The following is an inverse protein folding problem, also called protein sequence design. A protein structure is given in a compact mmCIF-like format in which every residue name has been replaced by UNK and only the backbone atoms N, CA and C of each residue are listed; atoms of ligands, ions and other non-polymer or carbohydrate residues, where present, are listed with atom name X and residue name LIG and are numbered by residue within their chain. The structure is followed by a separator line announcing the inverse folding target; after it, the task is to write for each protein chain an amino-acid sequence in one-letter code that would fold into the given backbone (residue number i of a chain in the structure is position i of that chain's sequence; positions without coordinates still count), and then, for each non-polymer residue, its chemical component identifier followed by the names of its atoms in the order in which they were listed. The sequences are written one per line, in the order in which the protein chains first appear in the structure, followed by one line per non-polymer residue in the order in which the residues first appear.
data_IF_579987331459
#
_entry.id   IF_579987331459
#
_cell.length_a   1.000
_cell.length_b   1.000
_cell.length_c   1.000
_cell.angle_alpha   90.00
_cell.angle_beta   90.00
_cell.angle_gamma   90.00
#
_symmetry.space_group_name_H-M   'P 1'
#
loop_
_entity.id
_entity.type
_entity.pdbx_description
1 polymer ?
#
# COMPACT_ATOMS: atom_id res chain seq x y z
N UNK A 1 37.43 72.12 34.85
CA UNK A 1 37.91 71.64 36.01
C UNK A 1 37.08 70.20 36.20
N UNK A 2 38.15 69.06 36.21
CA UNK A 2 37.51 67.69 37.12
C UNK A 2 36.24 66.76 36.85
N UNK A 3 36.97 66.15 35.83
CA UNK A 3 35.99 64.52 36.29
C UNK A 3 36.10 64.19 37.61
N UNK A 4 35.23 63.09 37.81
CA UNK A 4 34.71 62.34 39.35
C UNK A 4 33.68 63.66 40.31
N UNK A 5 32.32 63.58 40.05
CA UNK A 5 31.58 63.40 40.94
C UNK A 5 30.18 63.97 41.00
N UNK A 6 29.94 62.60 40.02
CA UNK A 6 28.44 62.32 40.38
C UNK A 6 28.24 60.76 40.94
N UNK A 7 28.58 60.80 41.98
CA UNK A 7 28.66 59.53 42.95
C UNK A 7 28.18 59.99 44.32
N UNK A 8 27.00 59.62 44.74
CA UNK A 8 26.49 59.91 46.30
C UNK A 8 24.74 60.88 45.73
N UNK A 9 23.67 60.23 44.50
CA UNK A 9 22.21 60.30 44.68
C UNK A 9 21.51 59.25 44.34
N UNK A 10 22.55 58.12 44.07
CA UNK A 10 21.89 56.84 43.03
C UNK A 10 22.26 55.40 43.53
N UNK A 11 21.84 55.56 45.07
CA UNK A 11 22.31 54.21 45.87
C UNK A 11 21.94 54.42 46.86
N UNK A 12 20.11 54.27 46.83
CA UNK A 12 19.10 53.92 48.18
C UNK A 12 18.12 54.00 47.30
N UNK A 13 17.79 53.11 46.16
CA UNK A 13 16.82 52.72 46.00
C UNK A 13 16.97 50.99 45.03
N UNK A 14 18.19 50.50 45.45
CA UNK A 14 18.53 49.05 45.36
C UNK A 14 18.12 47.97 46.14
N UNK A 15 17.01 47.60 46.87
CA UNK A 15 16.34 46.70 47.49
C UNK A 15 15.16 46.24 47.43
N UNK A 16 14.85 45.34 46.72
CA UNK A 16 13.27 44.99 46.26
C UNK A 16 12.88 45.21 44.77
N UNK A 17 13.52 45.02 43.53
CA UNK A 17 13.24 44.34 42.26
C UNK A 17 13.67 43.12 41.66
N UNK A 18 12.64 42.04 42.40
CA UNK A 18 13.30 40.74 42.45
C UNK A 18 13.22 40.71 40.65
N UNK A 19 14.24 39.65 40.49
CA UNK A 19 14.20 39.35 39.40
C UNK A 19 13.07 38.34 38.39
N UNK A 20 12.08 39.13 37.64
CA UNK A 20 10.99 38.33 37.17
C UNK A 20 12.03 37.46 35.73
N UNK A 21 12.66 36.46 36.71
CA UNK A 21 13.27 34.70 35.60
C UNK A 21 11.60 34.72 34.72
N UNK A 22 11.95 34.19 33.60
CA UNK A 22 10.61 33.77 32.81
C UNK A 22 9.60 33.20 33.36
N UNK A 23 8.27 33.92 33.30
CA UNK A 23 7.01 33.45 33.86
C UNK A 23 6.69 32.09 33.65
N UNK A 24 7.63 31.21 34.56
CA UNK A 24 7.42 29.62 34.58
C UNK A 24 5.49 29.95 34.91
N UNK A 25 4.63 29.78 33.45
CA UNK A 25 3.25 29.08 33.50
C UNK A 25 2.50 28.39 34.49
N UNK A 26 1.81 28.48 35.31
CA UNK A 26 1.66 27.59 36.43
C UNK A 26 1.82 26.06 35.82
N UNK A 27 2.64 25.54 36.14
CA UNK A 27 3.03 24.00 35.80
C UNK A 27 1.11 23.31 36.46
N UNK A 28 -0.11 23.48 35.90
CA UNK A 28 -1.04 22.78 35.92
C UNK A 28 -0.33 21.54 36.45
N UNK A 29 -0.06 21.10 37.89
CA UNK A 29 0.02 19.75 38.36
C UNK A 29 -0.90 18.71 38.10
N UNK A 30 -0.94 18.58 36.66
CA UNK A 30 -1.80 17.75 36.01
C UNK A 30 -1.84 16.12 37.19
N UNK A 31 -3.17 16.29 37.94
CA UNK A 31 -2.98 14.75 38.84
C UNK A 31 -2.32 13.28 37.89
N UNK A 32 -1.82 12.68 39.05
CA UNK A 32 -0.99 11.68 38.69
C UNK A 32 -1.52 10.88 37.82
N UNK A 33 -0.94 10.01 36.87
CA UNK A 33 -1.70 9.37 36.09
C UNK A 33 -1.72 7.95 37.41
N UNK A 34 -2.55 6.95 37.37
CA UNK A 34 -2.65 5.47 37.99
C UNK A 34 -1.89 4.90 37.05
N UNK A 35 -1.06 4.48 38.79
CA UNK A 35 -0.01 3.26 38.22
C UNK A 35 -0.67 2.27 37.60
N UNK A 36 -1.96 1.65 37.44
CA UNK A 36 -2.30 0.87 36.52
C UNK A 36 -2.61 1.19 34.78
N UNK A 37 -2.24 2.55 34.52
CA UNK A 37 -2.53 2.78 33.75
C UNK A 37 -0.94 3.45 33.04
N UNK A 38 0.06 3.60 33.84
CA UNK A 38 1.24 3.92 33.73
C UNK A 38 1.95 2.99 31.90
N UNK A 39 1.87 1.83 31.88
CA UNK A 39 2.23 1.18 30.32
C UNK A 39 1.67 2.00 29.11
N UNK A 40 0.28 1.88 29.46
CA UNK A 40 -0.72 3.27 28.33
C UNK A 40 -0.37 4.42 28.48
N UNK A 41 0.08 5.61 29.35
CA UNK A 41 0.75 6.49 28.79
C UNK A 41 1.97 6.44 28.59
N UNK A 42 2.75 5.66 28.79
CA UNK A 42 4.17 5.61 28.04
C UNK A 42 3.76 5.25 26.74
N UNK A 43 2.42 4.55 26.10
CA UNK A 43 2.90 4.33 24.72
C UNK A 43 2.17 5.67 24.29
N UNK A 44 1.37 6.19 24.84
CA UNK A 44 0.97 7.76 24.33
C UNK A 44 2.34 8.75 23.76
N UNK A 45 3.18 8.87 25.09
CA UNK A 45 4.06 9.82 24.97
C UNK A 45 5.23 9.09 23.76
N UNK A 46 5.11 7.85 23.26
CA UNK A 46 5.72 7.38 21.94
C UNK A 46 4.84 7.83 21.00
N UNK A 47 3.95 8.02 21.10
CA UNK A 47 2.80 8.05 20.08
C UNK A 47 3.32 9.62 19.83
N UNK A 48 2.91 10.53 20.61
CA UNK A 48 3.82 12.40 20.55
C UNK A 48 4.95 12.31 19.69
N UNK A 49 5.79 11.55 19.94
CA UNK A 49 7.31 11.18 19.26
C UNK A 49 7.08 11.11 17.74
N UNK A 50 6.59 10.21 17.42
CA UNK A 50 6.64 9.44 16.10
C UNK A 50 5.57 10.03 15.01
N UNK A 51 4.21 10.57 15.75
CA UNK A 51 3.14 11.15 15.05
C UNK A 51 3.66 12.08 14.13
N UNK A 52 4.59 12.45 14.40
CA UNK A 52 4.80 13.76 12.68
C UNK A 52 6.01 13.06 11.65
N UNK A 53 6.37 11.89 12.00
CA UNK A 53 7.30 10.81 11.16
C UNK A 53 6.56 11.29 9.88
N UNK A 54 7.26 11.28 8.65
CA UNK A 54 7.03 10.57 7.77
C UNK A 54 6.87 9.35 6.85
N UNK A 55 6.84 8.39 7.45
CA UNK A 55 6.67 7.24 7.30
C UNK A 55 5.30 7.24 8.20
N UNK A 56 4.95 7.83 9.30
CA UNK A 56 3.34 7.47 9.81
C UNK A 56 2.71 7.91 8.88
N UNK A 57 3.18 9.26 8.91
CA UNK A 57 2.13 10.26 8.08
C UNK A 57 1.45 9.65 6.79
N UNK A 58 2.46 8.76 5.99
CA UNK A 58 2.16 8.21 4.53
C UNK A 58 1.61 6.81 5.04
N UNK A 59 1.91 5.82 6.10
CA UNK A 59 1.82 4.58 6.38
C UNK A 59 0.73 4.17 7.45
N UNK A 60 0.41 5.25 8.44
CA UNK A 60 -0.45 5.09 9.38
C UNK A 60 0.24 3.44 10.55
N UNK A 61 -0.97 3.32 10.73
CA UNK A 61 -0.79 1.85 11.59
C UNK A 61 -1.02 0.44 10.57
N UNK A 62 -0.75 0.78 9.51
CA UNK A 62 -0.76 -0.66 8.67
C UNK A 62 -0.12 -1.50 8.78
N UNK A 63 -0.19 -2.50 9.22
CA UNK A 63 -0.34 -3.96 9.67
C UNK A 63 1.55 -4.06 9.43
N UNK A 64 2.40 -3.65 8.58
CA UNK A 64 3.57 -3.37 8.59
C UNK A 64 4.87 -1.84 8.34
N UNK A 65 3.52 -1.14 9.06
CA UNK A 65 4.45 -0.14 9.46
C UNK A 65 4.79 -0.13 10.62
N UNK A 66 6.38 0.39 10.73
CA UNK A 66 6.85 0.31 11.98
C UNK A 66 6.24 0.53 13.21
N UNK A 67 4.92 1.22 13.38
CA UNK A 67 3.73 1.82 13.91
C UNK A 67 3.01 0.53 14.38
N UNK A 68 2.61 -0.23 13.68
CA UNK A 68 2.12 -1.11 13.92
C UNK A 68 1.67 -2.42 14.91
N UNK A 69 3.13 -2.55 15.26
CA UNK A 69 3.35 -2.97 16.75
C UNK A 69 3.32 -1.89 17.91
N UNK A 70 3.10 -1.05 17.84
CA UNK A 70 2.74 0.14 18.50
C UNK A 70 0.85 -0.33 18.87
N UNK A 71 0.32 -0.17 17.79
CA UNK A 71 -1.07 -0.10 18.07
C UNK A 71 -1.52 -1.57 18.30
N UNK A 72 -0.91 -2.82 17.97
CA UNK A 72 -1.02 -3.71 18.77
C UNK A 72 -0.74 -4.08 19.68
N UNK A 73 0.32 -3.10 20.79
CA UNK A 73 0.15 -2.89 22.05
C UNK A 73 -0.67 -2.28 22.79
N UNK A 74 -1.06 -1.44 22.24
CA UNK A 74 -2.24 -0.31 22.29
C UNK A 74 -3.90 -1.77 22.64
N UNK A 75 -3.81 -2.31 21.11
CA UNK A 75 -4.83 -3.20 21.39
C UNK A 75 -4.73 -4.62 22.72
N UNK A 76 -3.38 -4.94 22.53
CA UNK A 76 -3.73 -5.86 24.10
C UNK A 76 -4.27 -5.38 25.39
N UNK A 77 -4.01 -4.07 25.42
CA UNK A 77 -4.78 -3.38 27.23
C UNK A 77 -6.51 -3.36 26.56
N UNK A 78 -7.23 -3.33 25.64
CA UNK A 78 -8.63 -3.47 24.99
C UNK A 78 -9.06 -4.68 25.79
N UNK A 79 -8.11 -5.85 26.34
CA UNK A 79 -8.49 -7.58 26.47
C UNK A 79 -9.03 -7.28 28.16
N UNK A 80 -8.51 -6.15 28.85
CA UNK A 80 -8.11 -5.76 30.53
C UNK A 80 -9.48 -5.03 30.50
N UNK A 81 -11.05 -5.44 31.25
CA UNK A 81 -11.65 -4.66 31.75
C UNK A 81 -11.45 -3.52 32.10
N UNK A 82 -10.10 -3.10 32.97
CA UNK A 82 -9.71 -1.85 33.79
C UNK A 82 -8.95 -0.76 32.87
N UNK A 83 -8.47 -1.56 32.22
CA UNK A 83 -7.62 -0.28 31.22
C UNK A 83 -8.07 -0.70 29.18
N UNK A 84 -9.63 -1.11 29.21
CA UNK A 84 -9.86 -0.64 27.65
C UNK A 84 -10.72 -0.12 27.16
N UNK A 85 -11.27 1.12 28.21
CA UNK A 85 -11.92 2.35 27.69
C UNK A 85 -10.30 2.97 27.09
N UNK A 86 -9.22 3.61 28.05
CA UNK A 86 -8.18 4.36 27.88
C UNK A 86 -7.58 4.15 26.62
N UNK A 87 -7.62 2.63 26.18
CA UNK A 87 -6.50 2.02 25.19
C UNK A 87 -7.49 2.26 23.69
N UNK A 88 -8.79 1.97 23.82
CA UNK A 88 -9.40 2.61 22.95
C UNK A 88 -9.52 4.14 22.35
N UNK A 89 -9.55 4.39 23.79
CA UNK A 89 -9.50 6.09 23.42
C UNK A 89 -7.97 6.84 22.68
N UNK A 90 -7.18 5.97 22.87
CA UNK A 90 -5.64 6.07 22.54
C UNK A 90 -5.32 5.47 21.14
N UNK A 91 -6.48 4.30 20.79
CA UNK A 91 -6.53 4.06 19.79
C UNK A 91 -6.94 5.59 18.43
N UNK A 92 -8.08 5.48 19.64
CA UNK A 92 -9.05 6.67 18.65
C UNK A 92 -8.38 8.28 18.45
N UNK A 93 -7.55 8.38 19.30
CA UNK A 93 -6.88 9.64 19.48
C UNK A 93 -5.41 9.45 18.07
N UNK A 94 -4.78 8.48 17.93
CA UNK A 94 -3.67 8.46 17.16
C UNK A 94 -4.64 8.13 15.77
N UNK A 95 -5.37 7.63 15.40
CA UNK A 95 -6.27 7.83 14.21
C UNK A 95 -7.15 9.05 13.40
N UNK A 96 -7.48 9.66 15.07
CA UNK A 96 -8.19 11.42 14.88
C UNK A 96 -7.14 12.47 14.59
N UNK A 97 -5.89 12.01 14.84
CA UNK A 97 -4.50 12.60 14.45
C UNK A 97 -4.02 12.47 13.12
N UNK A 98 -3.79 11.67 12.37
CA UNK A 98 -3.57 11.72 11.26
C UNK A 98 -5.03 11.76 10.46
N UNK A 99 -5.84 11.69 10.45
CA UNK A 99 -7.55 11.88 9.65
C UNK A 99 -7.46 13.55 9.46
N UNK A 100 -7.12 13.90 10.98
CA UNK A 100 -7.92 15.15 10.92
C UNK A 100 -6.62 16.33 11.51
N UNK A 101 -5.65 15.56 11.68
CA UNK A 101 -4.26 16.83 12.60
C UNK A 101 -4.85 17.50 13.69
N UNK A 102 -3.34 17.90 14.54
CA UNK A 102 -3.20 18.45 16.01
C UNK A 102 -4.11 19.35 16.10
N UNK A 103 -4.74 20.16 15.16
CA UNK A 103 -5.30 21.58 15.48
C UNK A 103 -6.61 20.99 15.45
N UNK A 104 -7.05 19.97 15.19
CA UNK A 104 -8.77 19.60 14.87
C UNK A 104 -9.59 19.39 16.14
N UNK A 105 -10.79 20.15 16.11
CA UNK A 105 -11.63 20.12 17.40
C UNK A 105 -11.46 17.99 17.88
N UNK A 106 -11.63 17.44 16.97
CA UNK A 106 -11.80 15.96 16.96
C UNK A 106 -10.73 15.76 18.05
N UNK A 107 -9.36 15.66 17.60
CA UNK A 107 -8.02 15.22 17.84
C UNK A 107 -8.33 16.01 19.65
N UNK A 108 -7.98 17.00 19.50
CA UNK A 108 -8.31 17.41 20.93
C UNK A 108 -9.50 16.89 21.89
N UNK A 109 -10.85 16.73 21.56
CA UNK A 109 -11.43 15.74 22.31
C UNK A 109 -11.13 14.50 22.44
N UNK A 110 -10.38 13.54 21.88
CA UNK A 110 -9.69 12.53 22.21
C UNK A 110 -8.38 12.61 23.08
N UNK A 111 -7.84 13.70 22.75
CA UNK A 111 -6.84 13.79 24.15
C UNK A 111 -7.12 13.65 24.90
N UNK A 112 -7.97 14.90 25.55
CA UNK A 112 -8.62 15.38 26.97
C UNK A 112 -9.50 14.33 27.55
N UNK A 113 -10.38 13.05 26.75
CA UNK A 113 -10.96 12.43 27.26
C UNK A 113 -9.97 11.13 27.43
N UNK A 114 -8.90 10.71 26.62
CA UNK A 114 -7.82 9.81 27.06
C UNK A 114 -7.49 10.16 28.37
N UNK A 115 -6.68 11.82 28.73
CA UNK A 115 -5.71 11.78 29.61
C UNK A 115 -7.08 12.55 31.00
N UNK A 116 -8.48 12.49 31.01
CA UNK A 116 -9.05 12.33 32.21
C UNK A 116 -9.07 10.62 32.44
N UNK A 117 -9.57 9.91 31.43
CA UNK A 117 -9.55 8.38 31.59
C UNK A 117 -8.40 8.12 32.28
N UNK A 118 -6.98 7.95 32.51
CA UNK A 118 -5.42 7.81 32.90
C UNK A 118 -5.69 8.21 34.46
N UNK A 119 -6.63 8.80 34.98
CA UNK A 119 -7.10 9.57 36.27
C UNK A 119 -8.36 8.70 36.80
N UNK A 120 -9.17 8.49 36.73
CA UNK A 120 -10.62 8.36 36.77
C UNK A 120 -9.92 6.45 37.60
N UNK A 121 -10.49 6.42 38.84
CA UNK A 121 -10.52 4.93 39.19
C UNK A 121 -11.64 3.98 38.53
N UNK A 122 -11.19 3.04 38.72
CA UNK A 122 -11.49 1.36 37.73
C UNK A 122 -13.03 1.32 38.45
N UNK A 123 -13.19 1.64 40.14
CA UNK A 123 -14.12 1.45 40.72
C UNK A 123 -15.27 2.18 40.50
N UNK A 124 -15.46 3.61 39.66
CA UNK A 124 -16.28 4.07 39.30
C UNK A 124 -17.42 3.86 38.20
N UNK A 125 -16.48 2.96 37.50
CA UNK A 125 -17.38 2.21 36.03
C UNK A 125 -18.08 1.45 35.84
N UNK A 126 -18.08 0.65 37.02
CA UNK A 126 -19.33 -0.71 37.33
C UNK A 126 -21.00 -0.45 37.49
N UNK A 127 -21.12 0.86 37.36
CA UNK A 127 -22.47 1.88 37.45
C UNK A 127 -23.21 2.02 36.66
N UNK A 128 -22.83 1.58 35.27
CA UNK A 128 -23.75 1.99 33.92
C UNK A 128 -24.70 0.48 33.29
N UNK A 129 -25.74 0.51 33.27
CA UNK A 129 -26.75 -1.00 32.99
C UNK A 129 -26.52 -1.56 31.48
N UNK A 130 -26.36 -2.99 32.19
CA UNK A 130 -25.82 -3.46 31.02
C UNK A 130 -26.74 -3.55 29.53
N UNK A 131 -26.34 -3.38 28.28
CA UNK A 131 -27.00 -2.95 27.27
C UNK A 131 -27.37 -4.12 26.50
N UNK A 132 -28.33 -3.91 26.55
CA UNK A 132 -29.38 -5.25 25.87
C UNK A 132 -28.88 -5.70 24.61
N UNK A 133 -28.02 -6.78 24.56
CA UNK A 133 -28.33 -7.28 22.91
C UNK A 133 -28.89 -8.07 22.31
N UNK A 134 -29.06 -7.04 21.47
CA UNK A 134 -30.31 -6.79 19.94
C UNK A 134 -30.25 -8.57 19.38
N UNK A 135 -31.15 -9.09 19.15
CA UNK A 135 -31.03 -10.09 18.20
C UNK A 135 -30.10 -9.78 17.10
N UNK A 136 -29.56 -10.75 16.23
CA UNK A 136 -28.98 -10.76 15.28
C UNK A 136 -29.88 -9.99 14.39
N UNK A 137 -29.66 -8.59 13.96
CA UNK A 137 -30.51 -8.40 12.25
C UNK A 137 -29.43 -9.39 10.94
N UNK A 138 -30.24 -9.86 10.67
CA UNK A 138 -30.65 -11.03 8.96
C UNK A 138 -30.12 -10.02 8.74
N UNK A 139 -29.59 -8.98 7.87
CA UNK A 139 -29.44 -8.56 6.89
C UNK A 139 -29.87 -9.39 5.68
N UNK A 140 -30.85 -9.27 4.68
CA UNK A 140 -30.98 -9.93 3.33
C UNK A 140 -30.16 -10.36 3.18
N UNK A 141 -28.90 -11.23 2.65
CA UNK A 141 -28.52 -11.92 1.63
C UNK A 141 -28.59 -11.26 0.33
N UNK A 142 -28.04 -9.87 -0.44
CA UNK A 142 -27.87 -9.82 -1.62
C UNK A 142 -28.45 -10.98 -2.96
N UNK A 143 -29.34 -11.19 -3.27
CA UNK A 143 -29.37 -12.38 -4.48
C UNK A 143 -27.89 -12.63 -5.04
N UNK A 144 -27.84 -13.37 -5.55
CA UNK A 144 -26.66 -13.99 -6.46
C UNK A 144 -27.01 -13.49 -7.84
N UNK A 145 -26.42 -12.22 -8.07
CA UNK A 145 -26.30 -11.86 -9.55
C UNK A 145 -25.55 -10.72 -9.83
N UNK A 146 -24.73 -10.08 -8.91
CA UNK A 146 -23.77 -9.35 -9.10
C UNK A 146 -22.19 -10.24 -9.60
N UNK A 147 -22.08 -9.91 -10.85
CA UNK A 147 -20.92 -10.24 -11.46
C UNK A 147 -19.41 -9.35 -11.07
N UNK A 148 -18.66 -10.81 -9.89
CA UNK A 148 -17.57 -9.50 -9.31
C UNK A 148 -15.71 -10.26 -10.14
N UNK A 149 -14.91 -9.47 -9.60
CA UNK A 149 -13.23 -9.93 -10.00
C UNK A 149 -12.51 -9.71 -9.13
N UNK A 150 -12.14 -10.74 -8.71
CA UNK A 150 -10.77 -10.26 -7.47
C UNK A 150 -9.44 -10.34 -8.39
N UNK A 151 -8.78 -9.34 -8.19
CA UNK A 151 -7.84 -9.05 -8.67
C UNK A 151 -6.47 -9.06 -7.77
N UNK A 152 -5.40 -10.09 -7.49
CA UNK A 152 -4.16 -9.97 -7.03
C UNK A 152 -2.78 -9.37 -7.68
N UNK A 153 -2.33 -8.29 -6.61
CA UNK A 153 -0.97 -8.11 -8.41
C UNK A 153 0.05 -7.26 -7.73
N UNK A 154 1.11 -8.00 -8.33
CA UNK A 154 2.40 -7.64 -7.37
C UNK A 154 2.80 -6.28 -8.99
N UNK A 155 4.51 -5.89 -8.75
CA UNK A 155 4.69 -5.21 -9.46
C UNK A 155 5.67 -4.38 -8.93
N UNK A 156 7.14 -3.19 -9.79
CA UNK A 156 7.97 -3.03 -9.23
C UNK A 156 9.09 -4.00 -8.16
N UNK A 157 9.04 -4.97 -8.48
CA UNK A 157 10.21 -6.18 -7.88
C UNK A 157 11.38 -5.67 -7.94
N UNK A 158 11.63 -5.48 -9.30
CA UNK A 158 12.77 -5.13 -9.75
C UNK A 158 14.66 -6.46 -9.29
N UNK A 159 13.85 -7.37 -9.36
CA UNK A 159 14.95 -8.62 -8.71
C UNK A 159 14.77 -8.39 -7.11
N UNK A 160 14.08 -7.99 -6.87
CA UNK A 160 13.98 -8.73 -5.03
C UNK A 160 13.65 -9.55 -5.09
N UNK A 161 14.28 -10.57 -4.89
CA UNK A 161 13.82 -12.02 -4.63
C UNK A 161 13.69 -12.62 -3.15
N UNK A 162 14.89 -12.28 -2.20
CA UNK A 162 15.25 -12.37 -0.80
C UNK A 162 14.53 -11.29 -0.04
N UNK A 163 13.75 -11.57 1.00
CA UNK A 163 13.56 -11.20 2.21
C UNK A 163 14.50 -9.48 2.66
N UNK A 164 14.03 -8.49 3.05
CA UNK A 164 15.17 -7.47 3.45
C UNK A 164 14.74 -7.47 4.85
N UNK A 165 16.06 -6.43 4.95
CA UNK A 165 15.85 -6.50 6.51
C UNK A 165 14.91 -5.26 6.75
N UNK A 166 13.87 -5.54 8.14
CA UNK A 166 13.09 -4.77 7.94
C UNK A 166 13.03 -4.21 9.91
N UNK A 167 12.67 -2.87 10.55
CA UNK A 167 12.32 -2.79 12.00
C UNK A 167 12.09 -4.26 12.67
N UNK A 168 11.22 -4.84 12.46
CA UNK A 168 10.80 -6.02 13.32
C UNK A 168 11.01 -6.94 12.66
N UNK A 169 12.13 -7.33 11.86
CA UNK A 169 12.47 -8.59 11.16
C UNK A 169 12.10 -8.37 9.65
N UNK A 170 12.50 -9.67 8.53
CA UNK A 170 12.88 -9.60 7.43
C UNK A 170 11.19 -9.60 6.68
N UNK A 171 11.48 -8.81 5.40
CA UNK A 171 9.88 -8.30 5.09
C UNK A 171 10.06 -8.55 3.68
N UNK A 172 8.97 -8.52 3.04
CA UNK A 172 8.69 -9.53 1.47
C UNK A 172 9.11 -11.01 1.06
N UNK A 173 10.02 -10.76 -0.59
CA UNK A 173 10.60 -11.67 -0.75
C UNK A 173 9.99 -12.82 -0.98
N UNK A 174 10.19 -13.24 -2.36
CA UNK A 174 9.53 -14.21 -3.65
C UNK A 174 9.04 -15.90 -2.76
N UNK A 175 9.72 -15.97 -2.14
CA UNK A 175 9.37 -17.43 -1.19
C UNK A 175 8.30 -17.13 -0.28
N UNK A 176 7.80 -16.26 -0.18
CA UNK A 176 6.73 -15.76 1.06
C UNK A 176 5.35 -15.74 0.36
N UNK A 177 5.24 -15.29 -0.84
CA UNK A 177 4.18 -14.96 -1.92
C UNK A 177 2.99 -16.32 -1.98
N UNK A 178 3.22 -17.08 -2.19
CA UNK A 178 2.95 -18.58 -2.51
C UNK A 178 1.23 -18.60 -1.43
N UNK A 179 1.85 -18.59 -0.18
CA UNK A 179 0.79 -18.75 1.21
C UNK A 179 -0.23 -17.75 1.00
N UNK A 180 0.25 -16.60 0.09
CA UNK A 180 -0.80 -15.37 0.53
C UNK A 180 -2.29 -15.49 -1.03
N UNK A 181 -0.96 -15.81 -2.36
CA UNK A 181 -1.95 -16.69 -3.35
C UNK A 181 -2.78 -17.63 -3.16
N UNK A 182 -2.30 -18.57 -2.26
CA UNK A 182 -3.39 -19.38 -1.97
C UNK A 182 -4.25 -19.12 -1.09
N UNK A 183 -4.50 -18.40 -0.35
CA UNK A 183 -5.49 -18.02 0.74
C UNK A 183 -6.18 -17.19 -0.30
N UNK A 184 -5.77 -16.30 -0.92
CA UNK A 184 -6.84 -15.67 -1.76
C UNK A 184 -7.37 -17.03 -2.87
N UNK A 185 -7.08 -17.43 -3.65
CA UNK A 185 -7.51 -18.74 -4.60
C UNK A 185 -8.42 -19.85 -3.42
N UNK A 186 -8.43 -20.01 -2.45
CA UNK A 186 -9.35 -20.37 -1.58
C UNK A 186 -10.36 -19.91 -0.77
N UNK A 187 -10.10 -18.58 -1.28
CA UNK A 187 -11.41 -17.96 -1.11
C UNK A 187 -12.41 -17.89 -2.09
N UNK A 188 -11.76 -17.57 -3.24
CA UNK A 188 -12.29 -16.77 -4.52
C UNK A 188 -11.07 -18.15 -5.65
N UNK A 189 -11.39 -19.14 -6.35
CA UNK A 189 -10.93 -19.77 -7.48
C UNK A 189 -10.89 -18.83 -8.65
N UNK A 190 -12.10 -17.81 -8.59
CA UNK A 190 -11.60 -17.16 -9.89
C UNK A 190 -10.51 -16.05 -9.47
N UNK A 191 -9.89 -15.84 -8.94
CA UNK A 191 -8.86 -15.01 -8.72
C UNK A 191 -7.67 -14.82 -9.59
N UNK A 192 -7.75 -13.48 -10.44
CA UNK A 192 -6.77 -13.14 -11.48
C UNK A 192 -5.62 -12.54 -10.36
N UNK A 193 -4.56 -13.45 -11.06
CA UNK A 193 -2.57 -12.53 -10.17
C UNK A 193 -1.70 -12.39 -11.47
N UNK A 194 -1.38 -11.16 -10.96
CA UNK A 194 -1.28 -10.63 -12.35
C UNK A 194 0.60 -9.83 -11.64
N UNK A 195 0.96 -8.97 -12.79
CA UNK A 195 2.13 -8.86 -12.25
C UNK A 195 2.24 -6.85 -13.27
N UNK A 196 2.39 -5.83 -12.53
CA UNK A 196 2.23 -4.74 -13.47
C UNK A 196 3.75 -3.75 -14.06
N UNK A 197 4.88 -5.14 -14.04
CA UNK A 197 6.27 -4.95 -14.91
C UNK A 197 7.12 -4.39 -13.67
N UNK A 198 8.23 -3.93 -14.29
CA UNK A 198 9.44 -3.91 -13.70
C UNK A 198 9.58 -4.96 -12.70
N UNK A 199 9.28 -6.31 -12.92
CA UNK A 199 9.72 -7.06 -12.01
C UNK A 199 11.63 -7.42 -12.55
N UNK A 200 11.78 -7.43 -13.40
CA UNK A 200 13.28 -7.94 -13.76
C UNK A 200 14.40 -6.62 -13.20
N UNK A 201 15.35 -7.22 -13.46
CA UNK A 201 17.08 -6.07 -13.34
C UNK A 201 17.87 -6.30 -13.98
N UNK A 202 19.04 -5.46 -14.27
CA UNK A 202 19.51 -5.62 -15.30
C UNK A 202 21.31 -5.27 -14.70
N UNK A 203 22.20 -5.53 -15.18
CA UNK A 203 23.73 -4.67 -14.77
C UNK A 203 24.40 -5.36 -13.43
N UNK A 204 24.19 -6.03 -13.23
CA UNK A 204 25.19 -6.87 -12.39
C UNK A 204 25.23 -8.48 -12.26
N UNK A 205 26.29 -8.70 -12.01
CA UNK A 205 26.60 -10.62 -12.45
C UNK A 205 25.37 -11.66 -12.26
N UNK A 206 24.19 -11.56 -11.02
CA UNK A 206 23.52 -12.50 -10.79
C UNK A 206 22.38 -11.98 -11.48
N UNK A 207 22.12 -10.92 -12.50
CA UNK A 207 21.02 -10.44 -12.55
C UNK A 207 20.64 -11.64 -13.46
N UNK A 208 20.77 -12.07 -14.40
CA UNK A 208 20.21 -13.52 -15.30
C UNK A 208 19.64 -14.44 -14.80
N UNK A 209 20.45 -15.18 -13.35
CA UNK A 209 20.03 -16.34 -12.64
C UNK A 209 18.60 -15.68 -11.74
N UNK A 210 18.63 -14.53 -11.55
CA UNK A 210 17.53 -13.89 -10.18
C UNK A 210 16.18 -13.74 -11.64
N UNK A 211 16.61 -13.26 -12.62
CA UNK A 211 15.35 -13.04 -13.47
C UNK A 211 14.74 -14.48 -14.09
N UNK A 212 15.19 -15.75 -14.17
CA UNK A 212 15.43 -16.88 -14.16
C UNK A 212 14.61 -17.63 -13.29
N UNK A 213 15.70 -17.35 -11.94
CA UNK A 213 14.56 -17.55 -10.33
C UNK A 213 13.14 -17.20 -10.40
N UNK A 214 12.81 -15.59 -10.79
CA UNK A 214 11.54 -15.04 -10.66
C UNK A 214 10.45 -15.76 -11.61
N UNK A 215 10.63 -15.71 -12.53
CA UNK A 215 9.73 -16.46 -13.89
C UNK A 215 9.76 -17.60 -13.09
N UNK A 216 10.54 -19.20 -12.85
CA UNK A 216 10.39 -19.91 -12.63
C UNK A 216 9.52 -20.19 -10.86
N UNK A 217 9.55 -19.02 -10.63
CA UNK A 217 8.65 -18.90 -9.39
C UNK A 217 7.61 -18.26 -9.50
N UNK A 218 7.03 -17.33 -10.54
CA UNK A 218 5.54 -17.18 -11.03
C UNK A 218 5.24 -18.19 -11.84
N UNK A 219 6.15 -18.80 -12.43
CA UNK A 219 5.27 -19.89 -12.88
C UNK A 219 4.44 -21.11 -12.32
N UNK A 220 5.09 -21.48 -10.83
CA UNK A 220 4.57 -22.30 -9.52
C UNK A 220 3.68 -21.54 -9.12
N UNK A 221 3.96 -20.32 -8.62
CA UNK A 221 2.51 -19.00 -8.28
C UNK A 221 1.53 -18.97 -9.39
N UNK A 222 1.68 -19.46 -10.78
CA UNK A 222 0.47 -19.77 -11.91
C UNK A 222 -0.16 -17.61 -12.01
N UNK A 223 0.91 -17.05 -12.44
CA UNK A 223 0.41 -16.03 -12.49
C UNK A 223 -0.09 -16.08 -13.92
N UNK A 224 -1.12 -14.60 -13.96
CA UNK A 224 -2.20 -15.09 -15.45
C UNK A 224 -1.14 -13.91 -16.93
N UNK A 225 -0.75 -13.18 -16.20
CA UNK A 225 -0.18 -12.53 -16.76
C UNK A 225 1.03 -11.24 -16.65
N UNK A 226 1.99 -10.91 -17.10
CA UNK A 226 2.80 -9.94 -17.03
C UNK A 226 2.77 -8.64 -17.57
N UNK A 227 2.20 -7.83 -17.20
CA UNK A 227 3.02 -6.18 -17.78
C UNK A 227 4.35 -6.00 -18.21
N UNK A 228 4.83 -5.31 -19.36
CA UNK A 228 6.14 -5.05 -18.99
C UNK A 228 6.61 -3.58 -18.98
N UNK A 229 7.51 -3.49 -17.74
CA UNK A 229 7.57 -2.32 -17.37
C UNK A 229 9.15 -1.56 -18.27
N UNK A 230 9.64 -0.14 -17.86
CA UNK A 230 11.31 0.30 -18.63
C UNK A 230 12.36 -0.49 -18.10
N UNK A 231 12.21 -1.18 -16.88
CA UNK A 231 13.64 -1.89 -16.15
C UNK A 231 13.27 -3.54 -16.83
N UNK A 232 12.21 -4.07 -16.79
CA UNK A 232 12.03 -4.99 -17.87
C UNK A 232 12.45 -5.41 -19.10
N UNK A 233 12.63 -4.21 -19.90
CA UNK A 233 13.49 -3.91 -21.44
C UNK A 233 14.75 -3.50 -21.14
N UNK A 234 15.47 -2.99 -19.82
CA UNK A 234 16.46 -2.78 -19.79
C UNK A 234 17.28 -3.87 -19.35
N UNK A 235 16.88 -5.51 -19.50
CA UNK A 235 17.44 -6.54 -19.23
C UNK A 235 17.94 -6.65 -21.04
N UNK A 236 17.67 -5.99 -21.99
CA UNK A 236 17.87 -6.14 -23.60
C UNK A 236 16.75 -7.67 -23.96
N UNK A 237 16.78 -7.73 -25.21
CA UNK A 237 16.12 -8.47 -26.25
C UNK A 237 16.33 -9.50 -25.95
N UNK A 238 17.49 -10.26 -25.93
CA UNK A 238 17.68 -11.66 -26.05
C UNK A 238 17.39 -12.32 -24.72
N UNK A 239 17.60 -11.28 -23.44
CA UNK A 239 17.12 -12.11 -22.38
C UNK A 239 15.91 -12.30 -21.74
N UNK A 240 15.42 -11.15 -22.42
CA UNK A 240 13.71 -10.89 -22.53
C UNK A 240 12.91 -12.13 -23.44
N UNK A 241 13.69 -12.22 -24.73
CA UNK A 241 13.42 -13.92 -25.38
C UNK A 241 13.26 -14.71 -24.34
N UNK A 242 13.99 -14.89 -23.86
CA UNK A 242 14.65 -16.28 -23.01
C UNK A 242 13.77 -16.03 -21.77
N UNK A 243 13.36 -15.68 -20.91
CA UNK A 243 12.28 -16.01 -20.19
C UNK A 243 10.95 -15.36 -20.45
N UNK A 244 10.55 -15.02 -21.88
CA UNK A 244 9.21 -15.12 -22.18
C UNK A 244 8.75 -16.63 -22.84
N UNK A 245 9.83 -17.07 -23.39
CA UNK A 245 10.10 -18.61 -23.17
C UNK A 245 10.27 -19.96 -22.56
N UNK A 246 10.41 -19.41 -21.30
CA UNK A 246 10.14 -20.47 -20.31
C UNK A 246 9.15 -19.77 -19.57
N UNK A 247 8.34 -18.69 -19.34
CA UNK A 247 7.41 -18.02 -18.72
C UNK A 247 6.11 -19.32 -19.25
N UNK A 248 5.25 -19.70 -18.34
CA UNK A 248 3.82 -20.03 -18.76
C UNK A 248 2.61 -19.14 -18.34
N UNK A 249 3.27 -17.68 -18.63
CA UNK A 249 2.15 -16.85 -18.55
C UNK A 249 2.46 -15.86 -19.48
N UNK A 250 1.55 -15.33 -20.27
CA UNK A 250 1.85 -14.29 -21.08
C UNK A 250 2.46 -12.99 -20.44
N UNK A 251 3.40 -12.68 -21.59
CA UNK A 251 4.17 -11.01 -21.34
C UNK A 251 3.29 -10.36 -22.08
N UNK A 252 2.83 -8.60 -21.75
CA UNK A 252 2.52 -7.99 -22.47
C UNK A 252 2.37 -6.86 -22.76
N UNK A 253 2.69 -6.31 -23.62
CA UNK A 253 3.45 -4.85 -24.10
C UNK A 253 2.16 -4.25 -25.02
N UNK A 254 1.24 -3.28 -25.11
CA UNK A 254 0.10 -3.22 -26.20
C UNK A 254 0.67 -2.12 -26.69
N UNK A 255 1.96 -1.41 -26.50
CA UNK A 255 2.02 -0.50 -27.68
C UNK A 255 3.72 -0.94 -28.23
N UNK A 256 3.90 -2.15 -27.91
CA UNK A 256 5.22 -3.07 -28.95
C UNK A 256 4.05 -3.54 -30.59
N UNK A 257 4.48 -2.98 -31.36
CA UNK A 257 3.94 -3.21 -32.69
C UNK A 257 4.99 -4.01 -33.24
N UNK A 258 4.61 -5.07 -33.56
CA UNK A 258 5.65 -6.67 -34.26
C UNK A 258 5.42 -6.03 -35.72
N UNK A 259 6.84 -6.04 -36.59
CA UNK A 259 6.07 -6.03 -38.08
C UNK A 259 5.70 -7.05 -38.62
N UNK A 260 4.95 -7.07 -39.66
CA UNK A 260 4.21 -8.01 -40.97
C UNK A 260 4.89 -8.81 -41.05
N UNK A 261 4.67 -10.10 -40.07
CA UNK A 261 5.34 -11.66 -40.69
C UNK A 261 6.00 -11.99 -39.52
N UNK A 262 6.27 -11.11 -38.50
CA UNK A 262 7.19 -11.59 -37.49
C UNK A 262 5.66 -12.06 -36.18
N UNK A 263 6.05 -13.50 -36.09
CA UNK A 263 5.22 -14.02 -34.52
C UNK A 263 5.40 -13.16 -33.58
N UNK A 264 4.24 -12.52 -32.45
CA UNK A 264 4.58 -11.92 -31.47
C UNK A 264 4.70 -12.67 -30.24
N UNK A 265 5.92 -12.72 -29.61
CA UNK A 265 6.66 -12.95 -28.94
C UNK A 265 5.82 -12.42 -27.14
N UNK A 266 5.60 -11.44 -27.50
CA UNK A 266 4.90 -10.24 -26.63
C UNK A 266 4.02 -10.18 -27.00
N UNK A 267 2.77 -10.36 -26.17
CA UNK A 267 1.18 -10.16 -26.84
C UNK A 267 0.66 -8.82 -26.25
N UNK A 268 -0.09 -7.95 -27.64
CA UNK A 268 -0.53 -6.66 -27.46
C UNK A 268 -1.50 -6.57 -25.97
N UNK A 269 -2.51 -7.65 -25.94
CA UNK A 269 -3.52 -8.08 -24.69
C UNK A 269 -3.96 -9.28 -24.47
N UNK A 270 -4.15 -9.74 -23.47
CA UNK A 270 -4.48 -11.18 -23.62
C UNK A 270 -6.04 -10.74 -23.23
N UNK A 271 -6.83 -11.65 -23.53
CA UNK A 271 -8.54 -12.39 -23.13
C UNK A 271 -8.70 -13.09 -22.58
N UNK A 272 -8.54 -13.23 -20.98
CA UNK A 272 -8.82 -14.68 -19.68
C UNK A 272 -10.75 -14.57 -19.79
N UNK A 273 -11.05 -15.91 -19.13
CA UNK A 273 -12.15 -15.94 -18.82
C UNK A 273 -12.15 -16.13 -17.46
N UNK A 274 -13.01 -15.40 -16.21
CA UNK A 274 -13.16 -16.33 -14.86
C UNK A 274 -14.53 -15.94 -14.43
N UNK A 275 -14.79 -16.97 -14.05
CA UNK A 275 -16.40 -17.25 -13.90
C UNK A 275 -17.42 -16.65 -15.41
N UNK A 276 -18.21 -15.62 -15.58
CA UNK A 276 -19.35 -15.18 -16.41
C UNK A 276 -18.50 -14.01 -17.03
N UNK A 277 -17.37 -13.45 -16.41
CA UNK A 277 -16.54 -12.21 -16.73
C UNK A 277 -15.47 -12.47 -18.02
N UNK A 278 -15.27 -12.33 -18.87
CA UNK A 278 -14.43 -12.13 -19.87
C UNK A 278 -13.51 -10.12 -19.60
N UNK A 279 -11.97 -10.73 -19.39
CA UNK A 279 -11.19 -9.87 -18.47
C UNK A 279 -10.21 -9.52 -20.44
N UNK A 280 -10.21 -8.46 -20.14
CA UNK A 280 -8.83 -7.78 -21.03
C UNK A 280 -7.65 -7.30 -20.49
N UNK A 281 -6.89 -7.82 -20.49
CA UNK A 281 -5.19 -7.71 -19.98
C UNK A 281 -4.69 -6.72 -20.75
N UNK A 282 -4.17 -5.97 -20.87
CA UNK A 282 -3.85 -4.88 -21.53
C UNK A 282 -2.26 -4.13 -20.89
N UNK A 283 -1.28 -3.50 -21.06
CA UNK A 283 -0.48 -3.25 -20.79
C UNK A 283 0.53 -2.07 -21.41
N UNK A 284 0.58 -1.02 -20.78
CA UNK A 284 0.48 0.25 -21.82
C UNK A 284 2.45 0.76 -20.79
N UNK A 285 3.41 0.38 -21.36
CA UNK A 285 4.63 1.16 -21.50
C UNK A 285 5.33 2.11 -21.51
N UNK A 286 5.58 3.14 -20.45
CA UNK A 286 6.31 4.34 -20.65
C UNK A 286 7.33 4.22 -21.42
N UNK A 287 7.53 5.92 -21.97
CA UNK A 287 8.99 6.12 -23.29
C UNK A 287 10.21 5.39 -23.04
N UNK A 288 10.36 4.60 -23.65
CA UNK A 288 11.73 3.76 -23.12
C UNK A 288 12.94 4.31 -24.37
N UNK A 289 13.63 5.60 -24.30
CA UNK A 289 14.38 5.33 -25.25
C UNK A 289 15.81 5.14 -25.43
N UNK A 290 16.02 4.71 -26.40
CA UNK A 290 17.15 3.63 -26.51
C UNK A 290 16.80 2.21 -27.23
N UNK A 291 15.83 1.66 -26.47
CA UNK A 291 15.40 0.11 -26.31
C UNK A 291 15.36 -0.33 -27.50
N UNK A 292 15.53 -1.69 -28.63
CA UNK A 292 15.55 -2.09 -29.84
C UNK A 292 15.07 -3.35 -29.59
N UNK A 293 14.21 -3.82 -30.32
CA UNK A 293 13.41 -4.76 -30.59
C UNK A 293 13.39 -5.35 -31.88
N UNK A 294 14.41 -6.69 -32.24
CA UNK A 294 14.47 -7.03 -33.61
C UNK A 294 12.59 -7.52 -34.08
N UNK A 295 12.33 -7.06 -35.18
CA UNK A 295 11.28 -6.96 -35.72
C UNK A 295 9.94 -6.64 -35.19
N UNK A 296 10.27 -5.45 -34.25
CA UNK A 296 9.35 -4.46 -33.39
C UNK A 296 9.92 -2.89 -33.17
N UNK A 297 8.68 -2.36 -33.25
CA UNK A 297 8.90 -1.04 -32.70
C UNK A 297 7.87 -0.89 -31.40
N UNK A 298 8.01 0.43 -30.41
CA UNK A 298 7.33 1.17 -29.84
C UNK A 298 6.63 2.18 -30.35
N UNK A 299 5.36 2.16 -30.56
CA UNK A 299 4.56 3.53 -30.96
C UNK A 299 3.83 4.11 -30.11
N UNK A 300 3.44 5.32 -30.18
CA UNK A 300 3.60 5.78 -28.79
C UNK A 300 2.19 5.67 -28.18
N UNK A 301 2.26 5.61 -26.75
CA UNK A 301 0.96 4.82 -25.60
C UNK A 301 -0.09 5.10 -26.27
N UNK A 302 -0.44 6.16 -26.29
CA UNK A 302 -1.66 7.07 -26.77
C UNK A 302 -2.44 6.31 -28.38
N UNK A 303 -1.57 6.31 -28.89
CA UNK A 303 -1.90 5.76 -30.64
C UNK A 303 -1.92 4.65 -30.16
N UNK A 304 -1.11 3.68 -29.42
CA UNK A 304 -1.78 2.03 -28.91
C UNK A 304 -2.96 2.34 -28.54
N UNK A 305 -2.96 2.45 -27.73
CA UNK A 305 -4.58 2.48 -26.59
C UNK A 305 -5.54 2.94 -27.40
N UNK A 306 -5.75 4.01 -28.07
CA UNK A 306 -6.45 4.28 -29.08
C UNK A 306 -7.08 3.29 -30.29
N UNK A 307 -6.13 2.40 -30.84
CA UNK A 307 -6.10 1.83 -31.57
C UNK A 307 -7.13 0.52 -30.92
N UNK A 308 -6.73 0.06 -29.55
CA UNK A 308 -7.23 -1.01 -28.95
C UNK A 308 -8.17 -1.13 -28.92
N UNK A 309 -8.79 0.04 -28.04
CA UNK A 309 -10.17 0.17 -27.49
C UNK A 309 -11.36 -0.40 -27.69
N UNK A 310 -11.15 -0.33 -29.34
CA UNK A 310 -12.62 -0.45 -30.32
C UNK A 310 -12.42 -2.11 -30.49
N UNK A 311 -11.06 -2.48 -30.28
CA UNK A 311 -11.54 -4.09 -30.85
C UNK A 311 -11.19 -4.82 -29.29
N UNK A 312 -11.64 -4.40 -28.52
CA UNK A 312 -12.03 -4.98 -26.86
C UNK A 312 -13.25 -4.67 -26.90
N UNK A 313 -13.82 -3.88 -27.50
CA UNK A 313 -15.18 -3.32 -27.29
C UNK A 313 -15.67 -4.41 -27.73
N UNK A 314 -16.72 -5.32 -26.97
CA UNK A 314 -17.75 -6.59 -27.07
C UNK A 314 -16.66 -7.55 -27.27
N UNK A 315 -16.00 -7.94 -26.93
CA UNK A 315 -15.08 -9.07 -26.59
C UNK A 315 -14.34 -9.29 -25.08
N UNK A 316 -14.42 -8.29 -24.45
CA UNK A 316 -13.77 -8.43 -22.83
C UNK A 316 -15.46 -7.05 -22.32
N UNK A 317 -15.78 -8.17 -21.21
CA UNK A 317 -16.66 -7.24 -20.27
C UNK A 317 -15.86 -6.59 -19.04
N UNK A 318 -14.36 -6.44 -19.27
CA UNK A 318 -13.89 -5.58 -18.05
C UNK A 318 -12.20 -5.55 -18.89
N UNK A 319 -11.71 -4.11 -18.53
CA UNK A 319 -10.95 -3.70 -19.11
C UNK A 319 -9.38 -3.63 -18.04
N UNK A 320 -8.73 -4.43 -17.89
CA UNK A 320 -7.72 -4.02 -16.49
C UNK A 320 -5.95 -3.40 -17.45
N UNK A 321 -5.60 -2.28 -16.77
CA UNK A 321 -4.57 -1.75 -17.82
C UNK A 321 -3.30 -2.09 -16.81
N UNK A 322 -2.20 -2.42 -16.95
CA UNK A 322 -0.99 -2.45 -16.44
C UNK A 322 0.00 -2.06 -16.87
N UNK A 323 0.31 -1.15 -15.78
CA UNK A 323 1.70 0.40 -16.41
C UNK A 323 2.73 0.16 -14.86
N UNK A 324 3.81 0.80 -15.51
CA UNK A 324 4.89 1.65 -14.97
C UNK A 324 4.56 3.30 -15.21
N UNK A 325 3.56 3.91 -15.47
CA UNK A 325 3.55 5.18 -15.67
C UNK A 325 3.01 5.51 -14.13
N UNK A 326 3.67 6.92 -14.32
CA UNK A 326 3.29 7.73 -12.87
C UNK A 326 1.49 7.84 -13.02
N UNK A 327 0.72 8.33 -11.88
CA UNK A 327 -0.61 8.18 -11.51
C UNK A 327 -1.56 9.48 -12.29
N UNK A 328 -0.79 10.97 -12.61
CA UNK A 328 -0.73 11.59 -13.21
C UNK A 328 -0.34 11.56 -15.09
N UNK A 329 0.82 10.98 -15.62
CA UNK A 329 0.79 10.85 -16.55
C UNK A 329 -0.36 9.79 -17.56
N UNK A 330 -0.33 8.81 -16.74
CA UNK A 330 -1.39 8.15 -16.80
C UNK A 330 -2.72 8.16 -17.36
N UNK A 331 -3.43 9.10 -16.01
CA UNK A 331 -4.44 9.95 -15.90
C UNK A 331 -4.77 10.93 -17.20
N UNK A 332 -3.67 11.80 -17.91
CA UNK A 332 -3.20 12.40 -18.76
C UNK A 332 -3.68 11.73 -20.39
N UNK A 333 -2.85 10.22 -19.89
CA UNK A 333 -3.26 9.75 -21.46
C UNK A 333 -4.41 9.13 -21.36
N UNK A 334 -5.12 8.51 -20.41
CA UNK A 334 -6.91 7.79 -20.27
C UNK A 334 -7.73 9.15 -20.89
N UNK A 335 -7.45 10.31 -20.12
CA UNK A 335 -8.65 11.47 -20.35
C UNK A 335 -10.05 11.64 -19.33
N UNK A 336 -10.89 11.88 -19.79
CA UNK A 336 -12.29 11.48 -18.59
C UNK A 336 -12.87 10.89 -19.34
N UNK A 337 -12.10 9.67 -20.16
CA UNK A 337 -13.18 8.42 -20.73
C UNK A 337 -12.21 7.21 -20.23
N UNK A 338 -14.06 6.51 -19.48
CA UNK A 338 -13.67 5.45 -18.89
C UNK A 338 -13.77 4.34 -19.64
N UNK A 339 -12.58 4.38 -20.85
CA UNK A 339 -12.27 3.36 -21.64
C UNK A 339 -11.60 2.27 -21.00
N UNK A 340 -11.00 2.22 -20.07
CA UNK A 340 -10.46 1.35 -18.85
C UNK A 340 -11.09 1.52 -17.85
N UNK A 341 -11.26 -0.04 -16.60
CA UNK A 341 -12.16 -0.01 -15.74
C UNK A 341 -11.09 0.46 -14.36
N UNK A 342 -10.04 -0.44 -14.28
CA UNK A 342 -8.84 -0.23 -13.40
C UNK A 342 -7.58 -0.20 -14.12
N UNK A 343 -6.41 0.71 -13.47
CA UNK A 343 -5.49 0.66 -14.00
C UNK A 343 -4.44 0.28 -12.61
N UNK A 344 -3.77 -1.18 -12.87
CA UNK A 344 -2.75 -1.00 -11.79
C UNK A 344 -1.28 -1.07 -12.25
N UNK A 345 -0.54 -0.26 -11.60
CA UNK A 345 1.02 0.53 -11.50
C UNK A 345 1.50 0.51 -10.02
N UNK A 346 2.71 1.19 -10.50
CA UNK A 346 3.50 1.83 -9.85
C UNK A 346 3.94 3.12 -8.88
N UNK A 347 2.68 3.56 -9.61
CA UNK A 347 2.93 5.31 -8.99
C UNK A 347 2.02 5.83 -7.71
N UNK A 348 3.08 6.83 -7.22
CA UNK A 348 2.74 7.45 -5.36
C UNK A 348 1.41 7.65 -5.73
N UNK A 349 0.46 6.68 -4.94
CA UNK A 349 -0.87 7.31 -4.74
C UNK A 349 -1.73 6.91 -5.30
N UNK A 350 -3.38 6.84 -4.60
CA UNK A 350 -4.66 5.96 -5.03
C UNK A 350 -5.19 7.33 -5.95
N UNK A 351 -5.48 7.32 -7.06
CA UNK A 351 -6.36 8.35 -7.51
C UNK A 351 -7.78 7.80 -7.73
N UNK A 352 -8.76 8.62 -7.71
CA UNK A 352 -10.15 8.21 -7.84
C UNK A 352 -10.66 9.53 -9.11
N UNK A 353 -11.56 9.10 -10.00
CA UNK A 353 -12.71 8.65 -9.88
C UNK A 353 -13.01 7.10 -10.59
N UNK A 354 -12.97 7.47 -11.86
CA UNK A 354 -13.04 6.21 -12.83
C UNK A 354 -11.92 6.55 -14.42
N UNK A 355 -11.13 5.39 -14.59
CA UNK A 355 -10.37 4.55 -13.59
C UNK A 355 -9.71 4.76 -12.45
N UNK A 356 -9.90 4.11 -11.31
CA UNK A 356 -8.97 3.78 -10.50
C UNK A 356 -7.59 3.27 -10.67
N UNK A 357 -6.36 4.23 -10.16
CA UNK A 357 -5.60 3.82 -10.44
C UNK A 357 -5.01 3.03 -8.96
N UNK A 358 -4.15 1.95 -9.02
CA UNK A 358 -4.23 1.17 -7.91
C UNK A 358 -2.73 0.90 -8.11
N UNK A 359 -1.87 1.08 -6.86
CA UNK A 359 -0.74 1.14 -6.86
C UNK A 359 0.10 -0.36 -6.40
N UNK A 360 0.61 -1.06 -6.71
CA UNK A 360 1.53 -2.46 -6.67
C UNK A 360 2.62 -1.80 -4.99
N UNK A 361 2.56 -2.81 -4.05
CA UNK A 361 3.05 -2.85 -3.41
C UNK A 361 4.43 -3.07 -3.60
N UNK A 362 5.83 -2.48 -3.81
CA UNK A 362 6.88 -2.39 -4.27
C UNK A 362 7.82 -2.87 -3.53
N UNK A 363 8.73 -3.57 -4.29
CA UNK A 363 9.71 -3.97 -3.76
C UNK A 363 9.76 -5.46 -3.24
N UNK A 364 8.86 -6.27 -3.63
CA UNK A 364 8.20 -7.37 -3.22
C UNK A 364 7.77 -7.41 -2.17
N UNK A 365 7.25 -6.89 -1.32
CA UNK A 365 6.77 -6.50 0.20
C UNK A 365 5.46 -6.93 0.07
N UNK A 366 4.08 -7.64 -1.16
CA UNK A 366 3.23 -7.73 -1.10
C UNK A 366 2.92 -7.85 -2.54
N UNK A 367 1.48 -7.74 -2.54
CA UNK A 367 0.25 -7.61 -3.29
C UNK A 367 -0.85 -6.66 -3.11
N UNK A 368 -1.19 -5.35 -4.26
CA UNK A 368 -2.23 -4.95 -4.47
C UNK A 368 -3.44 -6.10 -4.47
N UNK A 369 -4.36 -6.08 -3.84
CA UNK A 369 -5.71 -6.38 -3.81
C UNK A 369 -6.67 -5.15 -4.41
N UNK A 370 -7.32 -5.82 -5.44
CA UNK A 370 -8.42 -5.27 -6.05
C UNK A 370 -9.74 -6.32 -5.96
N UNK A 371 -11.05 -5.35 -5.55
CA UNK A 371 -12.35 -6.48 -6.08
C UNK A 371 -12.90 -5.56 -6.69
N UNK A 372 -13.07 -6.08 -7.81
CA UNK A 372 -14.18 -4.92 -9.14
C UNK A 372 -15.74 -5.71 -9.05
N UNK A 373 -16.21 -4.95 -8.66
CA UNK A 373 -17.80 -5.19 -9.19
C UNK A 373 -18.83 -4.66 -10.57
N UNK A 374 -19.07 -5.79 -11.18
CA UNK A 374 -20.12 -4.99 -12.37
C UNK A 374 -21.14 -3.72 -11.72
N UNK A 375 -21.18 -2.53 -12.34
CA UNK A 375 -22.21 -1.57 -12.15
C UNK A 375 -23.11 -1.32 -12.96
N UNK A 376 -24.56 -0.75 -12.52
CA UNK A 376 -25.45 -0.82 -13.33
C UNK A 376 -25.14 0.10 -14.79
N UNK A 377 -24.09 0.55 -15.33
CA UNK A 377 -23.47 1.14 -16.51
C UNK A 377 -23.24 0.05 -17.11
N UNK A 378 -22.93 -1.54 -17.05
CA UNK A 378 -22.44 -2.45 -16.77
C UNK A 378 -20.80 -2.52 -16.72
N UNK A 379 -19.86 -1.51 -16.87
CA UNK A 379 -18.72 -0.81 -16.44
C UNK A 379 -18.00 -1.97 -14.94
N UNK A 380 -17.20 -1.96 -14.70
CA UNK A 380 -16.51 -2.60 -13.39
C UNK A 380 -16.01 -1.52 -13.03
N UNK A 381 -16.38 -1.63 -11.25
CA UNK A 381 -15.78 -0.55 -10.55
C UNK A 381 -15.09 -1.04 -9.26
N UNK A 382 -13.76 -0.58 -8.57
CA UNK A 382 -13.50 -1.14 -7.41
C UNK A 382 -14.42 -0.97 -6.65
N UNK A 383 -14.72 -2.37 -5.28
CA UNK A 383 -15.28 -1.67 -4.11
C UNK A 383 -14.49 -1.99 -3.25
N UNK A 384 -13.67 -2.29 -3.79
CA UNK A 384 -12.06 -3.11 -2.39
C UNK A 384 -11.01 -2.70 -3.37
N UNK A 385 -9.79 -2.16 -2.01
CA UNK A 385 -8.57 -2.21 -2.94
C UNK A 385 -7.96 -2.21 -1.28
N UNK A 386 -6.53 -3.14 -1.04
CA UNK A 386 -6.41 -2.55 0.04
C UNK A 386 -4.64 -3.33 -0.27
N UNK A 387 -3.40 -3.09 0.17
CA UNK A 387 -2.35 -3.65 0.21
C UNK A 387 -1.99 -4.59 0.77
N UNK A 388 -1.92 -5.68 0.41
CA UNK A 388 -1.75 -6.79 0.81
C UNK A 388 -0.14 -7.16 1.56
N UNK A 389 0.28 -7.86 2.49
CA UNK A 389 1.90 -7.63 2.67
C UNK A 389 1.70 -8.67 3.00
N UNK A 390 3.36 -9.46 2.73
CA UNK A 390 3.77 -10.81 2.42
C UNK A 390 4.04 -11.03 4.56
N UNK A 391 3.31 -12.23 4.91
CA UNK A 391 3.78 -12.95 5.90
C UNK A 391 5.10 -13.30 6.28
N UNK A 392 5.47 -14.12 7.27
CA UNK A 392 6.78 -15.24 7.48
C UNK A 392 6.56 -16.25 7.12
N UNK A 393 5.59 -16.91 6.43
CA UNK A 393 5.53 -17.74 6.19
C UNK A 393 6.02 -18.03 4.17
N UNK A 394 7.18 -19.22 4.24
CA UNK A 394 7.35 -19.25 3.01
C UNK A 394 6.95 -20.77 2.10
N UNK A 395 7.53 -20.84 1.02
CA UNK A 395 7.22 -21.96 0.15
C UNK A 395 7.94 -22.55 -0.10
N UNK A 396 8.17 -24.30 0.27
CA UNK A 396 9.61 -24.62 0.00
C UNK A 396 10.03 -25.16 -1.84
N UNK A 397 9.21 -24.99 -2.19
CA UNK A 397 9.16 -25.84 -3.83
C UNK A 397 10.39 -23.80 -4.16
N UNK A 398 9.57 -22.78 -3.99
CA UNK A 398 10.03 -21.39 -4.19
C UNK A 398 11.45 -21.23 -3.60
N UNK A 399 11.72 -21.65 -2.45
CA UNK A 399 12.85 -21.72 -1.73
C UNK A 399 13.90 -22.35 -2.29
N UNK A 400 13.33 -24.21 -2.92
CA UNK A 400 14.15 -24.77 -3.84
C UNK A 400 14.68 -24.27 -5.09
N UNK A 401 13.84 -23.59 -5.76
CA UNK A 401 14.23 -22.92 -7.03
C UNK A 401 15.31 -21.70 -6.83
N UNK A 402 15.20 -21.06 -5.65
CA UNK A 402 16.38 -20.15 -5.07
C UNK A 402 17.41 -20.18 -4.87
N UNK A 403 17.28 -21.89 -4.36
CA UNK A 403 19.37 -22.34 -4.14
C UNK A 403 19.95 -22.23 -5.30
N UNK A 404 19.14 -22.09 -6.76
CA UNK A 404 20.34 -22.05 -7.76
C UNK A 404 21.05 -20.03 -7.82
N UNK A 405 20.95 -19.64 -6.53
CA UNK A 405 21.17 -17.60 -6.50
C UNK A 405 22.49 -18.25 -5.70
N UNK A 406 22.19 -19.13 -4.50
CA UNK A 406 23.36 -19.43 -3.84
C UNK A 406 24.93 -20.25 -4.34
#
# INVERSE_FOLDING_TARGET
MKFSAVLFCLLALFSCAGHSGPSQEPVVSQAPVLPVFERLHALHEQFLVFRDNDVFQRYGFTYNSPYADWLQRVRDFEQDPVTDEAARLLAGLSVAYRTHGAKSRIYRQFEDRFGQALRIPAAEKQAQPAVVVAEPVTLPIPEATARSITLLFSGDTQGVVYAQPGEFGPVGGLARRPPILNHFRAEDPGTVVLDAGDAFVAGFAKAEAINKVLVRAMNHMRYDAMGLGPYDLAIGEVMLRELASIASFPMICSNMQFQKGVEPWIKPYVLIKRDQVRIALVSLLPPAPGVRITGAKLIPPGQALQAMLPELKGKADCIVLLTQFGTEEIAALLGDEGAVDVVLGDGNGKSGENPAYLPAVPKGLGFGLVRLKMADDGGFRPVESLPVLLGTASDDHVLQIMEELK
#
